data_IF_181825335938
#
_entry.id   IF_181825335938
#
_cell.length_a   1.000
_cell.length_b   1.000
_cell.length_c   1.000
_cell.angle_alpha   90.00
_cell.angle_beta   90.00
_cell.angle_gamma   90.00
#
_symmetry.space_group_name_H-M   'P 1'
#
loop_
_entity.id
_entity.type
_entity.pdbx_description
1 polymer ?
#
# COMPACT_ATOMS: atom_id res chain seq x y z
N UNK A 1 24.44 -5.49 -4.98
CA UNK A 1 23.28 -5.17 -4.04
C UNK A 1 22.63 -4.42 -5.13
N UNK A 2 20.78 -4.73 -5.41
CA UNK A 2 20.55 -3.55 -5.71
C UNK A 2 20.22 -2.44 -5.52
N UNK A 3 20.34 -1.02 -5.97
CA UNK A 3 20.06 0.57 -6.12
C UNK A 3 18.78 0.58 -5.28
N UNK A 4 18.71 1.31 -4.38
CA UNK A 4 17.47 1.86 -3.47
C UNK A 4 16.58 2.18 -4.10
N UNK A 5 16.77 3.18 -4.86
CA UNK A 5 15.91 3.33 -6.16
C UNK A 5 14.87 2.49 -7.26
N UNK A 6 15.72 1.57 -7.20
CA UNK A 6 15.35 0.09 -8.00
C UNK A 6 14.52 -0.83 -6.99
N UNK A 7 14.82 -0.65 -5.35
CA UNK A 7 13.81 -0.98 -4.81
C UNK A 7 12.91 -0.31 -4.35
N UNK A 8 12.66 1.04 -4.57
CA UNK A 8 11.54 2.15 -4.20
C UNK A 8 10.64 1.80 -5.43
N UNK A 9 11.28 1.71 -6.87
CA UNK A 9 10.44 1.18 -7.99
C UNK A 9 9.65 0.06 -8.09
N UNK A 10 10.22 -0.85 -7.34
CA UNK A 10 9.68 -1.92 -7.80
C UNK A 10 8.06 -1.80 -6.35
N UNK A 11 8.86 -1.66 -5.33
CA UNK A 11 7.59 -1.80 -4.50
C UNK A 11 6.91 -0.80 -4.65
N UNK A 12 6.78 0.32 -5.25
CA UNK A 12 5.37 1.14 -5.82
C UNK A 12 5.14 0.68 -6.91
N UNK A 13 5.77 0.27 -7.97
CA UNK A 13 5.38 -0.46 -9.21
C UNK A 13 4.17 -1.70 -8.76
N UNK A 14 4.77 -2.45 -7.39
CA UNK A 14 3.62 -3.79 -6.96
C UNK A 14 2.43 -2.98 -6.29
N UNK A 15 2.84 -2.32 -5.53
CA UNK A 15 1.64 -1.75 -4.69
C UNK A 15 0.34 -1.13 -5.68
N UNK A 16 1.18 -0.46 -6.74
CA UNK A 16 -0.25 0.02 -7.70
C UNK A 16 -0.91 -1.09 -8.28
N UNK A 17 0.16 -2.07 -8.92
CA UNK A 17 -0.68 -2.80 -9.64
C UNK A 17 -1.47 -4.11 -8.83
N UNK A 18 -0.83 -3.95 -7.65
CA UNK A 18 -2.06 -5.26 -6.64
C UNK A 18 -3.51 -4.64 -6.36
N UNK A 19 -2.92 -3.18 -5.95
CA UNK A 19 -4.68 -2.29 -5.69
C UNK A 19 -5.39 -2.44 -7.01
N UNK A 20 -4.48 -1.46 -7.89
CA UNK A 20 -5.86 -1.78 -9.52
C UNK A 20 -5.98 -3.26 -9.12
N UNK A 21 -5.46 -4.18 -9.45
CA UNK A 21 -6.44 -5.57 -9.99
C UNK A 21 -7.34 -6.16 -8.62
N UNK A 22 -7.16 -5.67 -7.48
CA UNK A 22 -7.96 -5.60 -6.41
C UNK A 22 -9.48 -4.98 -6.50
N UNK A 23 -9.30 -3.41 -7.00
CA UNK A 23 -10.06 -2.62 -6.73
C UNK A 23 -11.32 -2.52 -7.45
N UNK A 24 -10.92 -4.11 -8.30
CA UNK A 24 -12.42 -4.33 -9.38
C UNK A 24 -13.44 -4.86 -8.42
N UNK A 25 -13.31 -4.90 -6.93
CA UNK A 25 -14.81 -4.76 -5.76
C UNK A 25 -14.16 -3.89 -5.11
N UNK A 26 -15.56 -2.86 -5.36
CA UNK A 26 -15.92 -1.62 -4.15
C UNK A 26 -16.59 -2.28 -3.62
N UNK A 27 -16.23 -1.81 -1.90
CA UNK A 27 -17.37 -2.30 -1.37
C UNK A 27 -17.92 -0.96 -0.76
N UNK A 28 -18.85 -1.27 -0.87
CA UNK A 28 -19.92 0.44 -0.73
C UNK A 28 -19.23 0.90 0.64
N UNK A 29 -18.77 2.12 0.62
CA UNK A 29 -18.52 2.44 2.06
C UNK A 29 -16.96 2.60 2.99
N UNK A 30 -16.25 1.65 1.69
CA UNK A 30 -14.76 1.42 1.75
C UNK A 30 -14.02 1.93 1.07
N UNK A 31 -12.85 2.78 1.47
CA UNK A 31 -12.14 3.55 0.38
C UNK A 31 -10.78 2.13 0.03
N UNK A 32 -10.03 2.28 -0.43
CA UNK A 32 -8.97 1.89 -0.77
C UNK A 32 -8.02 2.42 -1.28
N UNK A 33 -6.89 2.90 -0.48
CA UNK A 33 -5.97 4.23 -0.79
C UNK A 33 -4.27 3.59 -0.50
N UNK A 34 -3.74 4.06 -1.23
CA UNK A 34 -1.91 4.18 -1.51
C UNK A 34 -1.60 4.99 -0.61
N UNK A 35 -0.63 4.96 0.00
CA UNK A 35 0.45 5.64 0.81
C UNK A 35 1.34 5.35 0.43
N UNK A 36 2.27 5.92 -0.44
CA UNK A 36 3.62 6.17 -0.68
C UNK A 36 4.39 7.38 -0.07
N UNK A 37 5.29 6.87 0.85
CA UNK A 37 6.35 7.99 1.74
C UNK A 37 7.43 7.78 1.06
N UNK A 38 7.71 7.83 0.05
CA UNK A 38 9.28 7.60 -0.99
C UNK A 38 10.33 8.11 -0.36
N UNK A 39 10.65 9.28 0.54
CA UNK A 39 11.38 10.09 1.34
C UNK A 39 12.03 9.24 2.66
N UNK A 40 10.75 8.56 3.34
CA UNK A 40 11.04 7.89 4.39
C UNK A 40 10.82 6.21 4.32
N UNK A 41 10.95 5.95 3.27
CA UNK A 41 10.51 4.74 2.68
C UNK A 41 9.67 4.02 3.32
N UNK A 42 8.54 4.22 3.60
CA UNK A 42 7.13 3.46 4.21
C UNK A 42 6.20 3.78 2.77
N UNK A 43 5.37 2.43 2.88
CA UNK A 43 4.64 2.29 1.92
C UNK A 43 3.49 1.16 2.35
N UNK A 44 2.32 1.51 1.94
CA UNK A 44 1.11 1.16 2.57
C UNK A 44 -0.41 1.31 1.62
N UNK A 45 -0.48 0.14 1.71
CA UNK A 45 -1.92 0.09 0.82
C UNK A 45 -3.34 -0.03 2.41
N UNK A 46 -3.62 0.97 2.44
CA UNK A 46 -4.81 1.20 3.71
C UNK A 46 -6.15 0.90 3.33
N UNK A 47 -7.21 -0.21 3.53
CA UNK A 47 -8.45 0.20 3.32
C UNK A 47 -9.24 0.41 4.53
N UNK A 48 -10.20 1.93 4.38
CA UNK A 48 -10.16 2.70 5.84
C UNK A 48 -11.77 3.00 5.07
N UNK A 49 -13.17 3.26 5.95
CA UNK A 49 -14.15 3.86 5.89
C UNK A 49 -15.38 3.04 7.12
N UNK A 50 -16.66 3.40 6.51
CA UNK A 50 -17.70 2.60 7.19
C UNK A 50 -18.48 1.58 6.60
N UNK A 51 -18.60 0.00 7.28
CA UNK A 51 -19.03 -0.52 6.48
C UNK A 51 -20.79 -1.10 7.26
N UNK A 52 -21.96 -1.62 7.31
CA UNK A 52 -22.70 -1.48 8.04
C UNK A 52 -22.03 -0.65 9.65
N UNK A 53 -22.36 0.17 9.72
CA UNK A 53 -21.85 0.75 11.22
C UNK A 53 -20.97 0.72 12.40
N UNK A 54 -19.66 0.06 11.31
CA UNK A 54 -18.65 -0.44 11.68
C UNK A 54 -17.35 0.67 11.03
N UNK A 55 -16.54 0.98 11.44
CA UNK A 55 -15.28 2.05 11.49
C UNK A 55 -14.52 0.66 10.48
N UNK A 56 -14.33 0.78 9.25
CA UNK A 56 -12.69 -0.25 9.06
C UNK A 56 -11.73 0.07 8.92
N UNK A 57 -10.83 0.07 9.26
CA UNK A 57 -9.36 0.79 8.78
C UNK A 57 -8.05 -0.75 9.09
N UNK A 58 -7.40 -1.17 7.91
CA UNK A 58 -7.30 -2.37 7.86
C UNK A 58 -6.18 -2.27 6.58
N UNK A 59 -4.93 -2.28 7.20
CA UNK A 59 -3.52 -2.41 6.56
C UNK A 59 -3.37 -3.12 5.99
N UNK A 60 -3.79 -3.27 4.36
CA UNK A 60 -3.86 -4.82 3.44
C UNK A 60 -2.27 -5.36 3.29
N UNK A 61 -1.68 -4.29 2.48
CA UNK A 61 -0.06 -4.30 2.60
C UNK A 61 0.75 -2.86 3.18
N UNK A 62 1.93 -3.85 3.79
CA UNK A 62 2.78 -2.60 4.50
C UNK A 62 4.14 -3.12 3.99
N UNK A 63 4.73 -2.14 3.86
CA UNK A 63 6.13 -2.30 2.86
C UNK A 63 6.79 -1.55 3.93
N UNK A 64 7.96 -1.52 4.42
CA UNK A 64 9.16 -0.50 4.71
C UNK A 64 10.84 -1.17 3.76
N UNK A 65 11.22 -0.61 3.49
CA UNK A 65 12.77 -0.47 3.01
C UNK A 65 13.67 0.36 4.43
N UNK A 66 14.28 -0.88 5.25
CA UNK A 66 15.26 -0.41 5.82
C UNK A 66 16.68 -0.97 5.60
N UNK A 67 17.62 -0.42 5.98
CA UNK A 67 19.05 -0.43 5.78
C UNK A 67 19.40 -0.96 4.40
N UNK A 68 18.70 -0.55 3.66
CA UNK A 68 18.65 -1.51 1.79
C UNK A 68 18.26 -2.55 1.80
N UNK A 69 17.22 -2.97 2.60
CA UNK A 69 16.64 -3.92 2.44
C UNK A 69 14.56 -3.95 2.82
N UNK A 70 14.06 -5.08 1.89
CA UNK A 70 12.48 -4.83 2.03
C UNK A 70 12.40 -5.40 3.60
N UNK A 71 11.17 -4.92 3.98
CA UNK A 71 10.87 -5.51 4.99
C UNK A 71 9.06 -5.91 5.23
#
# INVERSE_FOLDING_TARGET
>A
MADLNFYRDVVETLLQEFHDYSSSGKEDGVDSELILDRERDHYLWLELGWQDNKYVYAPFIHIDIKDEKIW
#
